data_IF_314148811048
#
_entry.id   IF_314148811048
#
_cell.length_a   1.000
_cell.length_b   1.000
_cell.length_c   1.000
_cell.angle_alpha   90.00
_cell.angle_beta   90.00
_cell.angle_gamma   90.00
#
_symmetry.space_group_name_H-M   'P 1'
#
loop_
_entity.id
_entity.type
_entity.pdbx_description
1 polymer ?
#
# COMPACT_ATOMS: atom_id res chain seq x y z
N UNK A 1 -3.40 -2.21 -10.78
CA UNK A 1 -2.44 -3.03 -11.31
C UNK A 1 -2.23 -3.44 -9.88
N UNK A 2 -1.67 -4.82 -9.44
CA UNK A 2 -1.67 -5.36 -8.30
C UNK A 2 -0.57 -6.16 -8.65
N UNK A 3 0.48 -6.22 -7.77
CA UNK A 3 1.72 -7.06 -7.64
C UNK A 3 1.66 -7.85 -6.20
N UNK A 4 1.94 -9.42 -6.70
CA UNK A 4 2.22 -10.23 -5.74
C UNK A 4 3.96 -10.73 -4.83
N UNK A 5 3.30 -10.39 -4.26
CA UNK A 5 4.10 -10.53 -3.12
C UNK A 5 4.99 -11.93 -3.70
N UNK A 6 6.37 -12.38 -2.80
CA UNK A 6 6.70 -13.99 -2.91
C UNK A 6 6.39 -14.56 -1.83
N UNK A 7 5.11 -15.31 -1.82
CA UNK A 7 4.51 -15.73 -0.54
C UNK A 7 5.29 -16.76 0.01
N UNK A 8 6.32 -17.28 -0.34
CA UNK A 8 7.02 -18.25 -0.20
C UNK A 8 8.43 -17.91 0.34
N UNK A 9 8.30 -15.88 0.65
CA UNK A 9 9.18 -15.71 1.63
C UNK A 9 8.95 -15.94 2.69
N UNK A 10 10.46 -16.07 3.78
CA UNK A 10 10.14 -16.86 4.93
C UNK A 10 10.89 -15.34 6.29
N UNK A 11 9.74 -15.37 6.84
CA UNK A 11 10.51 -14.43 7.98
C UNK A 11 11.13 -14.47 8.48
N UNK A 12 12.59 -13.69 9.47
CA UNK A 12 13.52 -14.06 10.04
C UNK A 12 13.47 -15.07 10.63
N UNK A 13 12.46 -15.97 10.94
CA UNK A 13 11.86 -17.37 11.68
C UNK A 13 11.69 -18.21 11.60
N UNK A 14 11.72 -18.47 10.46
CA UNK A 14 12.13 -19.52 9.64
C UNK A 14 9.98 -20.13 9.10
N UNK A 15 9.20 -19.36 9.35
CA UNK A 15 7.78 -19.49 8.83
C UNK A 15 7.35 -18.72 7.79
N UNK A 16 6.56 -18.71 6.53
CA UNK A 16 5.86 -18.48 5.64
C UNK A 16 5.70 -16.89 5.80
N UNK A 17 6.07 -16.16 5.50
CA UNK A 17 5.76 -14.31 5.39
C UNK A 17 4.19 -14.49 4.98
N UNK A 18 3.58 -14.75 4.47
CA UNK A 18 1.70 -15.11 4.48
C UNK A 18 1.28 -16.84 4.76
N UNK A 19 0.59 -16.39 5.62
CA UNK A 19 -0.22 -17.49 5.52
C UNK A 19 -1.11 -18.28 4.63
N UNK A 20 -1.54 -19.35 4.74
CA UNK A 20 -2.34 -20.16 3.90
C UNK A 20 -3.79 -19.22 3.84
N UNK A 21 -4.15 -18.95 4.97
CA UNK A 21 -5.50 -18.12 5.25
C UNK A 21 -5.56 -17.05 4.86
N UNK A 22 -4.71 -16.21 5.00
CA UNK A 22 -4.36 -14.49 4.40
C UNK A 22 -4.43 -14.66 2.78
N UNK A 23 -3.70 -15.78 2.24
CA UNK A 23 -3.42 -16.03 0.76
C UNK A 23 -5.06 -16.62 0.03
N UNK A 24 -5.25 -17.17 0.94
CA UNK A 24 -7.14 -17.67 0.54
C UNK A 24 -7.93 -16.25 0.31
N UNK A 25 -7.66 -15.35 1.71
CA UNK A 25 -8.82 -14.45 1.88
C UNK A 25 -8.03 -12.59 0.36
N UNK A 26 -6.85 -12.62 0.16
CA UNK A 26 -6.56 -11.87 -0.89
C UNK A 26 -6.94 -12.42 -1.79
N UNK A 27 -6.85 -13.92 -2.57
CA UNK A 27 -7.04 -14.43 -3.87
C UNK A 27 -9.35 -13.89 -3.56
N UNK A 28 -9.58 -13.75 -3.15
CA UNK A 28 -10.90 -13.53 -2.90
C UNK A 28 -11.25 -12.02 -3.43
N UNK A 29 -10.57 -11.41 -2.39
CA UNK A 29 -10.75 -9.59 -2.74
C UNK A 29 -10.14 -9.64 -3.62
N UNK A 30 -9.24 -10.06 -4.22
CA UNK A 30 -8.50 -9.52 -5.74
C UNK A 30 -9.82 -10.09 -6.96
N UNK A 31 -10.27 -11.50 -7.09
CA UNK A 31 -11.04 -12.00 -7.64
C UNK A 31 -12.40 -10.84 -7.63
N UNK A 32 -13.10 -10.39 -6.51
CA UNK A 32 -13.86 -9.41 -6.68
C UNK A 32 -13.98 -8.24 -6.96
N UNK A 33 -12.30 -7.59 -6.79
CA UNK A 33 -11.85 -6.31 -7.25
C UNK A 33 -12.07 -6.35 -9.10
N UNK A 34 -11.63 -7.36 -9.22
CA UNK A 34 -11.18 -7.72 -11.10
C UNK A 34 -12.91 -7.36 -11.42
N UNK A 35 -13.57 -8.31 -10.66
CA UNK A 35 -14.90 -8.33 -11.17
C UNK A 35 -15.85 -6.82 -11.41
N UNK A 36 -15.43 -6.03 -10.07
CA UNK A 36 -15.82 -4.76 -9.82
C UNK A 36 -15.05 -3.61 -10.83
N UNK A 37 -13.90 -4.15 -11.27
CA UNK A 37 -13.35 -3.02 -12.33
C UNK A 37 -14.01 -3.54 -13.34
N UNK A 38 -13.87 -4.55 -13.99
CA UNK A 38 -14.77 -4.82 -15.17
C UNK A 38 -16.02 -4.65 -15.26
N UNK A 39 -16.65 -4.30 -14.31
CA UNK A 39 -18.23 -3.77 -14.45
C UNK A 39 -18.16 -2.24 -14.73
N UNK A 40 -17.24 -1.49 -14.17
CA UNK A 40 -17.00 -0.10 -14.77
C UNK A 40 -16.06 -0.05 -15.93
N UNK A 41 -15.94 -0.98 -16.74
CA UNK A 41 -15.13 -0.90 -18.16
C UNK A 41 -13.55 -0.66 -18.01
N UNK A 42 -12.85 -1.40 -17.16
CA UNK A 42 -11.43 -1.33 -16.91
C UNK A 42 -11.05 -2.70 -16.23
N UNK A 43 -9.67 -2.96 -16.51
CA UNK A 43 -9.53 -4.11 -15.85
C UNK A 43 -8.54 -4.55 -14.51
N UNK A 44 -8.21 -5.48 -13.53
CA UNK A 44 -7.12 -5.98 -12.84
C UNK A 44 -6.19 -6.53 -13.37
N UNK A 45 -5.08 -5.87 -13.83
CA UNK A 45 -3.66 -6.58 -14.10
C UNK A 45 -2.77 -7.04 -13.01
N UNK A 46 -2.82 -8.22 -12.81
CA UNK A 46 -2.08 -9.07 -11.88
C UNK A 46 -0.85 -9.32 -12.33
N UNK A 47 0.35 -8.78 -11.32
CA UNK A 47 1.92 -8.66 -11.97
C UNK A 47 2.46 -10.01 -10.50
N UNK A 48 3.12 -10.67 -11.27
CA UNK A 48 4.05 -11.35 -10.53
C UNK A 48 5.81 -11.01 -9.87
N UNK A 49 6.12 -10.23 -8.99
CA UNK A 49 7.48 -10.55 -8.84
C UNK A 49 7.41 -8.69 -7.78
N UNK A 50 8.31 -8.37 -7.66
CA UNK A 50 8.81 -7.25 -7.31
C UNK A 50 7.93 -5.88 -7.41
N UNK A 51 7.45 -4.98 -7.04
CA UNK A 51 6.91 -3.71 -7.73
C UNK A 51 7.70 -2.97 -8.63
N UNK A 52 9.13 -2.81 -7.50
CA UNK A 52 10.21 -1.73 -8.33
C UNK A 52 11.12 -2.56 -9.73
N UNK A 53 10.28 -3.52 -9.69
CA UNK A 53 10.88 -4.49 -11.45
C UNK A 53 10.11 -4.60 -12.12
N UNK A 54 8.69 -4.44 -11.66
CA UNK A 54 8.00 -4.98 -12.56
C UNK A 54 6.63 -4.08 -12.98
N UNK A 55 6.96 -2.87 -12.12
CA UNK A 55 6.18 -1.63 -12.45
C UNK A 55 6.51 -0.68 -13.90
N UNK A 56 7.96 -0.40 -13.67
CA UNK A 56 8.52 0.15 -14.31
C UNK A 56 8.54 0.15 -16.18
N UNK A 57 8.92 -1.37 -15.94
CA UNK A 57 8.84 -2.07 -17.28
C UNK A 57 7.28 -2.03 -17.86
N UNK A 58 6.12 -2.03 -16.80
CA UNK A 58 4.90 -1.92 -17.58
C UNK A 58 4.66 -0.79 -17.86
N UNK A 59 5.02 0.18 -16.83
CA UNK A 59 4.87 1.84 -17.18
C UNK A 59 5.44 1.89 -19.07
N UNK A 60 6.44 1.72 -18.97
CA UNK A 60 7.11 1.96 -20.35
C UNK A 60 6.18 0.87 -21.09
N UNK A 61 5.84 -0.07 -20.95
CA UNK A 61 5.19 -0.25 -22.24
C UNK A 61 3.48 -0.05 -22.46
N UNK A 62 2.97 0.91 -21.67
CA UNK A 62 1.83 1.44 -21.65
C UNK A 62 1.85 2.66 -22.03
N UNK A 63 3.39 3.54 -22.10
CA UNK A 63 3.43 4.73 -21.99
C UNK A 63 3.23 5.95 -21.00
N UNK A 64 2.86 5.40 -19.60
CA UNK A 64 2.48 5.45 -18.52
C UNK A 64 3.95 6.37 -17.04
N UNK A 65 4.04 7.42 -16.79
CA UNK A 65 4.57 8.10 -16.51
C UNK A 65 4.71 8.52 -14.96
N UNK A 66 3.45 7.99 -14.76
CA UNK A 66 3.24 8.19 -12.98
C UNK A 66 2.12 6.91 -12.61
N UNK A 67 2.49 6.56 -11.31
CA UNK A 67 2.05 5.73 -10.47
C UNK A 67 1.01 6.24 -9.49
N UNK A 68 0.12 6.04 -9.24
CA UNK A 68 -0.71 6.32 -7.69
C UNK A 68 -1.20 5.19 -6.79
N UNK A 69 -0.65 5.05 -5.62
CA UNK A 69 -1.16 4.61 -4.49
C UNK A 69 -1.36 4.96 -3.48
N UNK A 70 -1.81 3.85 -2.35
CA UNK A 70 -1.79 4.67 -0.99
C UNK A 70 -0.13 5.00 -0.79
N UNK A 71 -0.27 5.95 0.27
CA UNK A 71 0.94 5.99 1.26
C UNK A 71 0.72 5.16 2.33
N UNK A 72 1.36 4.17 2.99
CA UNK A 72 1.86 3.45 3.75
C UNK A 72 2.80 4.06 4.58
N UNK A 73 2.94 3.86 6.04
CA UNK A 73 3.74 4.67 7.00
C UNK A 73 4.57 3.37 7.13
N UNK A 74 4.97 2.18 6.66
CA UNK A 74 5.95 0.93 7.10
C UNK A 74 7.65 1.19 5.94
N UNK A 75 8.24 0.74 6.53
CA UNK A 75 9.49 0.69 6.30
C UNK A 75 9.91 -0.01 4.55
N UNK A 76 8.68 -1.15 4.80
CA UNK A 76 9.44 -1.79 3.29
C UNK A 76 8.35 -1.46 2.44
N UNK A 77 6.93 -0.65 2.60
CA UNK A 77 6.32 -0.20 1.76
C UNK A 77 7.08 1.08 1.35
N UNK A 78 7.54 1.77 2.69
CA UNK A 78 8.62 3.17 1.96
C UNK A 78 9.47 2.96 1.02
N UNK A 79 10.35 1.83 1.07
CA UNK A 79 11.63 1.14 0.16
C UNK A 79 10.62 1.43 -1.24
N UNK A 80 10.03 0.71 -1.74
CA UNK A 80 8.81 0.46 -2.80
C UNK A 80 8.54 1.76 -3.44
N UNK A 81 8.29 2.32 -2.56
CA UNK A 81 7.66 3.93 -3.20
C UNK A 81 9.14 4.33 -3.51
N UNK A 82 10.24 4.54 -2.72
CA UNK A 82 11.77 4.95 -3.23
C UNK A 82 12.11 4.16 -4.05
N UNK A 83 11.91 2.80 -4.51
CA UNK A 83 12.89 2.39 -5.31
C UNK A 83 11.99 2.71 -6.67
N UNK A 84 10.59 2.57 -6.65
CA UNK A 84 9.81 3.23 -8.06
C UNK A 84 10.59 4.54 -8.13
N UNK A 85 10.53 6.05 -7.40
CA UNK A 85 11.05 7.02 -7.69
C UNK A 85 11.85 7.08 -8.27
N UNK A 86 13.07 6.36 -7.89
CA UNK A 86 14.62 5.65 -8.18
C UNK A 86 15.09 5.11 -9.73
N UNK A 87 13.67 4.70 -10.13
CA UNK A 87 13.19 4.19 -11.58
C UNK A 87 12.86 4.83 -12.34
N UNK A 88 12.79 5.82 -11.78
CA UNK A 88 12.44 7.58 -12.69
C UNK A 88 10.97 7.62 -13.10
N UNK A 89 10.04 6.96 -11.98
CA UNK A 89 8.82 7.22 -12.27
C UNK A 89 8.11 8.25 -11.16
N UNK A 90 6.92 8.86 -11.80
CA UNK A 90 6.38 9.72 -10.77
C UNK A 90 5.54 8.86 -9.68
N UNK A 91 5.77 9.28 -8.39
CA UNK A 91 4.89 8.17 -7.59
C UNK A 91 4.53 9.02 -6.50
N UNK A 92 3.43 9.34 -7.08
CA UNK A 92 1.88 9.47 -6.00
C UNK A 92 1.41 9.06 -5.12
N UNK A 93 1.54 9.55 -3.94
CA UNK A 93 1.31 8.59 -2.78
C UNK A 93 -0.01 9.81 -1.83
N UNK A 94 -1.18 8.17 -1.84
CA UNK A 94 -2.59 9.39 -1.04
C UNK A 94 -2.81 8.56 0.41
N UNK A 95 -2.73 9.24 1.67
CA UNK A 95 -2.81 8.84 2.86
C UNK A 95 -4.55 8.06 3.30
N UNK A 96 -4.87 7.26 2.88
CA UNK A 96 -5.75 6.64 3.42
C UNK A 96 -6.50 5.27 4.46
N UNK A 97 -5.46 5.15 5.11
CA UNK A 97 -5.10 3.65 6.35
C UNK A 97 -5.39 4.29 7.86
N UNK A 98 -5.86 5.25 8.13
CA UNK A 98 -6.57 5.87 9.06
C UNK A 98 -7.93 6.68 9.14
N UNK A 99 -8.93 6.51 10.38
CA UNK A 99 -9.97 7.35 10.26
C UNK A 99 -9.74 8.70 10.36
N UNK A 100 -8.60 9.05 10.61
CA UNK A 100 -8.72 10.79 10.91
C UNK A 100 -6.52 10.90 10.06
N UNK A 101 -7.25 11.59 8.71
CA UNK A 101 -5.79 12.43 8.17
C UNK A 101 -4.80 13.11 9.17
N UNK A 102 -3.46 12.44 9.16
CA UNK A 102 -2.36 12.98 9.91
C UNK A 102 -2.17 14.53 9.87
N UNK A 103 -2.70 14.95 8.59
CA UNK A 103 -2.59 16.50 8.57
C UNK A 103 -4.50 16.84 9.43
N UNK A 104 -4.67 16.65 9.68
CA UNK A 104 -5.68 17.29 11.06
C UNK A 104 -5.69 16.76 12.10
N UNK A 105 -4.66 16.03 12.39
CA UNK A 105 -4.37 16.17 13.87
C UNK A 105 -3.82 17.51 14.27
N UNK A 106 -4.49 17.73 15.53
CA UNK A 106 -3.92 19.46 16.47
C UNK A 106 -2.75 18.78 16.36
N UNK A 107 -1.41 18.16 16.38
CA UNK A 107 -0.87 18.09 16.35
C UNK A 107 0.54 17.61 15.34
N UNK A 108 1.55 17.70 15.30
CA UNK A 108 2.07 16.72 14.20
C UNK A 108 2.93 15.20 14.73
N UNK A 109 3.33 14.27 13.67
CA UNK A 109 3.04 12.84 14.19
C UNK A 109 3.80 12.33 14.89
N UNK A 110 5.08 13.06 15.05
CA UNK A 110 6.26 13.32 15.83
C UNK A 110 6.01 13.37 17.20
N UNK A 111 5.09 14.08 17.63
CA UNK A 111 4.79 14.77 18.67
C UNK A 111 3.17 14.15 19.41
N UNK A 112 3.23 12.88 18.87
CA UNK A 112 2.10 11.81 19.13
C UNK A 112 1.86 11.79 20.81
N UNK A 113 0.71 11.46 21.33
CA UNK A 113 0.93 11.10 22.61
C UNK A 113 0.78 9.65 23.33
N UNK A 114 1.77 9.17 23.96
CA UNK A 114 2.68 8.06 23.77
C UNK A 114 1.42 6.79 24.51
N UNK A 115 0.30 7.89 25.22
CA UNK A 115 -0.79 7.27 25.84
C UNK A 115 -1.81 7.15 24.75
N UNK A 116 -2.73 6.53 24.33
CA UNK A 116 -4.15 6.14 23.76
C UNK A 116 -4.72 6.74 24.10
N UNK A 117 -5.06 7.11 25.53
CA UNK A 117 -6.32 7.72 26.13
C UNK A 117 -5.86 9.05 26.43
N UNK A 118 -4.92 9.65 25.88
CA UNK A 118 -4.32 11.02 26.39
C UNK A 118 -4.59 11.97 24.66
N UNK A 119 -3.93 10.75 23.95
CA UNK A 119 -4.28 10.73 22.33
C UNK A 119 -5.86 10.82 21.92
N UNK A 120 -7.10 9.95 22.20
CA UNK A 120 -8.34 10.06 21.95
C UNK A 120 -8.97 11.21 22.75
N UNK A 121 -8.69 11.64 23.41
CA UNK A 121 -9.06 13.09 24.87
C UNK A 121 -8.95 14.12 23.73
N UNK A 122 -7.41 14.24 23.50
CA UNK A 122 -6.78 15.28 23.38
C UNK A 122 -7.35 15.88 21.80
N UNK A 123 -7.82 14.70 20.63
CA UNK A 123 -7.80 14.49 19.47
C UNK A 123 -9.74 14.90 19.33
N UNK A 124 -10.62 14.78 20.54
CA UNK A 124 -11.93 14.53 20.26
C UNK A 124 -12.44 15.97 20.93
N UNK A 125 -11.46 16.87 22.03
CA UNK A 125 -11.31 18.10 22.54
C UNK A 125 -11.27 18.84 20.79
N UNK A 126 -9.98 18.81 20.44
CA UNK A 126 -9.88 20.06 19.33
C UNK A 126 -10.67 19.92 18.15
N UNK A 127 -11.88 19.17 17.80
CA UNK A 127 -12.98 19.09 17.19
C UNK A 127 -13.92 19.37 17.96
#
# INVERSE_FOLDING_TARGET
VYCHADYEAQTPWGFARVGVHRRAVLAAALRDLARQLADLGTRLVECCGPPGKVLPALARAVGASTVVCEDIAAPYEQAEVAELRSAGLQVQTVWQSSLIDPLCLPWPVQSLPAVFTTFRQALERAR
#
